data_IF_045745362560
#
_entry.id   IF_045745362560
#
_cell.length_a   1.000
_cell.length_b   1.000
_cell.length_c   1.000
_cell.angle_alpha   90.00
_cell.angle_beta   90.00
_cell.angle_gamma   90.00
#
_symmetry.space_group_name_H-M   'P 1'
#
loop_
_entity.id
_entity.type
_entity.pdbx_description
1 polymer ?
#
# COMPACT_ATOMS: atom_id res chain seq x y z
N UNK A 1 22.67 -6.71 9.27
CA UNK A 1 22.12 -7.79 8.16
C UNK A 1 20.68 -6.56 7.74
N UNK A 2 20.94 -6.43 6.19
CA UNK A 2 19.48 -6.46 5.98
C UNK A 2 18.63 -6.93 5.79
N UNK A 3 17.17 -6.86 6.13
CA UNK A 3 16.08 -8.20 6.57
C UNK A 3 16.27 -8.59 4.70
N UNK A 4 15.50 -10.21 4.78
CA UNK A 4 14.96 -10.60 3.18
C UNK A 4 14.14 -9.37 2.86
N UNK A 5 13.20 -8.86 4.22
CA UNK A 5 11.87 -8.37 3.21
C UNK A 5 12.05 -6.57 2.94
N UNK A 6 14.03 -6.47 2.68
CA UNK A 6 14.34 -4.87 2.48
C UNK A 6 13.67 -4.80 1.01
N UNK A 7 13.37 -3.44 0.97
CA UNK A 7 12.56 -2.89 -0.73
C UNK A 7 13.64 -3.31 -1.66
N UNK A 8 13.45 -3.93 -2.88
CA UNK A 8 14.01 -4.41 -3.77
C UNK A 8 15.04 -3.32 -4.37
N UNK A 9 16.26 -3.37 -4.72
CA UNK A 9 17.17 -2.49 -5.04
C UNK A 9 16.82 -2.39 -6.72
N UNK A 10 16.40 -3.14 -7.19
CA UNK A 10 16.22 -3.12 -9.15
C UNK A 10 15.23 -3.04 -9.42
N UNK A 11 14.18 -2.02 -8.45
CA UNK A 11 12.85 -1.71 -9.26
C UNK A 11 13.04 -0.16 -9.09
N UNK A 12 12.86 0.07 -10.24
CA UNK A 12 13.48 1.51 -10.66
C UNK A 12 12.41 2.49 -10.46
N UNK A 13 10.77 1.86 -10.25
CA UNK A 13 9.48 2.55 -10.53
C UNK A 13 9.10 2.40 -9.08
N UNK A 14 8.70 1.38 -8.63
CA UNK A 14 8.09 1.11 -7.28
C UNK A 14 9.24 1.79 -5.96
N UNK A 15 10.11 0.86 -6.25
CA UNK A 15 11.39 1.29 -5.02
C UNK A 15 11.61 2.59 -4.58
N UNK A 16 12.08 4.00 -5.52
CA UNK A 16 12.18 5.09 -5.35
C UNK A 16 10.35 5.74 -4.57
N UNK A 17 9.53 5.56 -4.94
CA UNK A 17 8.38 6.03 -4.11
C UNK A 17 8.38 5.34 -2.82
N UNK A 18 8.49 4.09 -2.78
CA UNK A 18 8.05 3.31 -1.17
C UNK A 18 9.16 4.10 -0.19
N UNK A 19 10.81 4.40 -0.61
CA UNK A 19 11.41 4.27 0.12
C UNK A 19 11.22 6.08 0.33
N UNK A 20 10.44 7.22 -0.53
CA UNK A 20 9.73 8.46 -0.09
C UNK A 20 8.53 8.35 1.03
N UNK A 21 7.50 7.26 0.64
CA UNK A 21 6.73 6.83 1.66
C UNK A 21 6.65 6.53 3.22
N UNK A 22 8.03 5.41 3.31
CA UNK A 22 8.58 4.55 4.43
C UNK A 22 9.04 5.69 5.02
N UNK A 23 9.40 6.91 4.36
CA UNK A 23 10.28 8.03 5.06
C UNK A 23 9.37 9.27 5.99
N UNK A 24 8.25 8.82 5.03
CA UNK A 24 7.11 10.06 5.96
C UNK A 24 6.19 8.91 7.14
N UNK A 25 6.25 7.68 6.81
CA UNK A 25 5.82 7.27 7.04
C UNK A 25 6.10 7.09 8.99
N UNK A 26 5.98 7.40 9.63
CA UNK A 26 6.31 7.13 11.21
C UNK A 26 5.60 5.38 11.87
N UNK A 27 6.22 4.74 11.47
CA UNK A 27 5.80 2.96 11.61
C UNK A 27 6.76 2.78 12.95
N UNK A 28 5.81 1.88 13.77
CA UNK A 28 5.45 1.15 15.03
C UNK A 28 5.73 0.12 15.20
N UNK A 29 6.67 -0.53 15.83
CA UNK A 29 6.04 -1.95 16.21
C UNK A 29 4.70 -2.37 16.97
N UNK A 30 3.39 -3.40 16.15
CA UNK A 30 2.75 -3.64 16.94
C UNK A 30 1.53 -2.69 16.06
N UNK A 31 1.98 -1.94 15.00
CA UNK A 31 1.17 -0.89 14.02
C UNK A 31 -0.20 -1.98 12.91
N UNK A 32 -1.09 -1.34 13.04
CA UNK A 32 -2.15 -2.23 12.72
C UNK A 32 -1.90 -1.87 10.99
N UNK A 33 -1.42 -1.81 9.67
CA UNK A 33 -1.14 -1.40 8.57
C UNK A 33 -2.16 -1.54 7.52
N UNK A 34 -2.88 -0.74 7.18
CA UNK A 34 -3.46 -1.07 5.09
C UNK A 34 -2.59 -0.70 4.02
N UNK A 35 -2.48 -1.78 3.30
CA UNK A 35 -1.61 -1.15 2.57
C UNK A 35 -2.10 -1.67 0.99
N UNK A 36 -2.87 -0.41 0.67
CA UNK A 36 -3.76 -0.51 -0.87
C UNK A 36 -3.12 -0.08 -2.10
N UNK A 37 -3.52 -0.84 -3.17
CA UNK A 37 -3.16 -0.98 -4.67
C UNK A 37 -1.75 -1.85 -4.20
N UNK A 38 -1.17 -2.36 -3.40
CA UNK A 38 0.06 -3.51 -2.48
C UNK A 38 0.56 -4.25 -3.69
N UNK A 39 -0.52 -4.32 -4.92
CA UNK A 39 0.48 -5.08 -6.24
C UNK A 39 1.22 -6.24 -5.65
N UNK A 40 3.03 -6.49 -6.46
CA UNK A 40 3.32 -7.33 -5.75
C UNK A 40 4.44 -7.46 -4.33
N UNK A 41 3.56 -6.50 -3.35
CA UNK A 41 3.96 -6.21 -2.16
C UNK A 41 4.95 -5.16 -1.78
N UNK A 42 5.06 -4.26 -2.53
CA UNK A 42 6.30 -2.95 -2.12
C UNK A 42 5.09 -1.99 -2.29
N UNK A 43 5.15 -1.18 -0.78
CA UNK A 43 6.21 -2.10 0.42
C UNK A 43 5.72 -2.67 1.18
N UNK A 44 4.23 -3.90 1.44
CA UNK A 44 3.71 -4.60 2.23
C UNK A 44 4.70 -5.82 3.09
N UNK A 45 5.72 -6.06 2.32
CA UNK A 45 6.76 -7.32 2.75
C UNK A 45 7.29 -6.30 3.67
N UNK A 46 8.28 -5.30 3.78
CA UNK A 46 9.04 -4.10 4.20
C UNK A 46 7.91 -4.28 5.49
N UNK A 47 6.80 -3.32 5.48
CA UNK A 47 6.38 -2.98 6.87
C UNK A 47 5.83 -4.16 7.58
N UNK A 48 5.66 -5.62 6.93
CA UNK A 48 5.38 -6.36 7.82
C UNK A 48 6.51 -6.77 8.73
N UNK A 49 7.71 -6.74 8.62
CA UNK A 49 8.79 -6.69 9.14
C UNK A 49 9.31 -6.09 9.71
N UNK A 50 8.66 -4.63 9.40
CA UNK A 50 8.68 -3.82 10.91
C UNK A 50 8.14 -3.25 11.92
N UNK A 51 7.00 -3.56 11.56
CA UNK A 51 5.62 -4.01 12.78
C UNK A 51 5.57 -5.04 13.59
N UNK A 52 6.22 -5.97 13.10
CA UNK A 52 6.75 -7.19 13.74
C UNK A 52 5.45 -8.09 13.92
N UNK A 53 5.80 -9.33 14.87
CA UNK A 53 4.50 -10.53 15.34
C UNK A 53 3.74 -9.77 16.10
N UNK A 54 3.55 -8.67 16.80
CA UNK A 54 2.56 -8.01 17.63
C UNK A 54 1.69 -6.94 16.67
N UNK A 55 2.51 -6.82 15.41
CA UNK A 55 1.18 -5.78 14.34
C UNK A 55 0.90 -6.71 13.28
N UNK A 56 -0.06 -5.51 12.69
CA UNK A 56 -0.72 -6.64 11.58
C UNK A 56 -0.39 -5.88 10.45
N UNK A 57 0.00 -5.81 8.44
CA UNK A 57 -0.33 -5.85 7.85
C UNK A 57 -1.44 -6.29 6.87
N UNK A 58 -2.31 -5.42 6.24
CA UNK A 58 -3.10 -6.30 5.72
C UNK A 58 -2.74 -5.29 4.14
N UNK A 59 -2.62 -6.35 3.30
CA UNK A 59 -2.23 -5.72 1.68
C UNK A 59 -3.21 -6.33 0.76
N UNK A 60 -4.16 -5.17 -0.17
CA UNK A 60 -4.97 -5.40 -1.00
C UNK A 60 -4.77 -5.01 -2.00
N UNK A 61 -5.35 -5.52 -3.24
CA UNK A 61 -5.27 -4.91 -4.57
C UNK A 61 -6.33 -5.51 -5.36
N UNK A 62 -6.52 -5.11 -6.43
CA UNK A 62 -7.77 -5.44 -7.18
C UNK A 62 -7.04 -6.68 -8.07
N UNK A 63 -6.32 -6.94 -8.46
CA UNK A 63 -5.55 -8.08 -8.95
C UNK A 63 -5.40 -9.54 -8.52
N UNK A 64 -6.13 -10.09 -8.84
CA UNK A 64 -5.69 -11.67 -8.19
C UNK A 64 -4.59 -11.90 -8.65
N UNK A 65 -4.01 -11.82 -9.75
CA UNK A 65 -2.67 -12.46 -9.74
C UNK A 65 -1.55 -12.07 -9.24
N UNK A 66 -1.81 -10.70 -8.84
CA UNK A 66 -0.74 -9.88 -7.82
C UNK A 66 -0.45 -10.62 -6.48
N UNK A 67 -1.83 -10.74 -5.66
CA UNK A 67 -2.04 -11.27 -4.40
C UNK A 67 -1.55 -12.88 -4.70
N UNK A 68 -1.85 -13.55 -5.62
CA UNK A 68 -1.51 -15.12 -5.66
C UNK A 68 0.10 -15.26 -5.66
N UNK A 69 0.96 -14.08 -6.64
CA UNK A 69 2.26 -13.89 -6.45
C UNK A 69 2.78 -13.31 -4.89
N UNK A 70 1.81 -12.74 -4.24
CA UNK A 70 2.59 -12.23 -3.20
C UNK A 70 2.75 -13.10 -1.92
N UNK A 71 1.22 -13.71 -2.08
CA UNK A 71 1.54 -14.94 -1.16
C UNK A 71 1.93 -16.30 -1.57
N UNK A 72 2.72 -16.27 -2.54
CA UNK A 72 3.43 -17.51 -2.80
C UNK A 72 5.16 -16.83 -2.38
N UNK A 73 5.09 -15.57 -2.70
CA UNK A 73 6.90 -14.94 -2.25
C UNK A 73 6.96 -14.98 -0.59
N UNK A 74 5.37 -14.54 -0.60
CA UNK A 74 5.75 -15.09 1.01
C UNK A 74 5.78 -16.18 2.04
N UNK A 75 5.20 -17.01 1.28
CA UNK A 75 5.21 -18.86 2.04
C UNK A 75 4.30 -18.73 3.29
N UNK A 76 5.07 -19.34 4.27
CA UNK A 76 4.86 -19.33 5.79
C UNK A 76 5.91 -18.82 6.55
N UNK A 77 6.15 -17.58 6.19
CA UNK A 77 6.96 -16.12 6.90
C UNK A 77 5.94 -15.39 7.23
N UNK A 78 6.21 -14.15 7.94
CA UNK A 78 5.12 -12.92 8.11
C UNK A 78 3.89 -13.63 8.40
N UNK A 79 3.89 -14.62 9.20
CA UNK A 79 2.15 -14.60 9.38
C UNK A 79 1.24 -13.77 9.73
N UNK A 80 1.18 -13.09 9.99
CA UNK A 80 0.55 -11.40 10.23
C UNK A 80 0.72 -10.33 9.11
N UNK A 81 1.35 -10.70 7.98
CA UNK A 81 0.96 -10.31 6.49
C UNK A 81 0.03 -10.54 6.16
N UNK A 82 -1.26 -10.11 5.64
CA UNK A 82 -2.24 -10.61 4.54
C UNK A 82 -2.64 -10.42 3.88
N UNK A 83 -2.60 -10.41 2.44
CA UNK A 83 -2.82 -10.34 1.31
C UNK A 83 -4.28 -10.81 0.69
N UNK A 84 -5.07 -9.78 0.23
CA UNK A 84 -6.08 -9.76 0.13
C UNK A 84 -6.80 -9.18 -1.49
N UNK A 85 -7.87 -10.02 -1.99
CA UNK A 85 -8.43 -8.97 -3.29
C UNK A 85 -9.20 -8.25 -3.08
N UNK A 86 -9.04 -7.03 -3.50
CA UNK A 86 -10.41 -6.04 -3.03
C UNK A 86 -10.19 -5.00 -4.08
N UNK A 87 -11.05 -4.08 -4.03
CA UNK A 87 -10.64 -2.45 -4.77
C UNK A 87 -11.03 -0.97 -3.16
N UNK A 88 -9.92 -1.55 -3.34
CA UNK A 88 -9.40 0.02 -2.30
C UNK A 88 -10.75 1.21 -2.29
N UNK A 89 -11.57 1.29 -3.23
CA UNK A 89 -12.14 2.40 -3.24
C UNK A 89 -13.56 1.66 -2.13
N UNK A 90 -14.43 0.20 -2.15
CA UNK A 90 -15.38 -0.25 -1.92
C UNK A 90 -15.03 -1.01 -0.88
N UNK A 91 -14.18 -1.10 -0.19
CA UNK A 91 -13.43 -1.82 1.38
C UNK A 91 -14.85 -1.95 2.00
N UNK A 92 -14.57 -3.69 2.52
CA UNK A 92 -15.76 -4.04 3.65
C UNK A 92 -15.84 -3.14 4.42
N UNK A 93 -16.44 -2.63 5.18
CA UNK A 93 -17.67 -1.83 6.52
C UNK A 93 -17.01 -2.16 7.64
N UNK A 94 -16.81 -3.61 7.62
CA UNK A 94 -16.12 -4.49 9.10
C UNK A 94 -15.12 -4.20 9.34
N UNK A 95 -14.18 -4.05 8.14
CA UNK A 95 -12.70 -4.25 8.32
C UNK A 95 -12.02 -3.35 9.66
N UNK A 96 -11.20 -3.43 10.65
CA UNK A 96 -10.80 -3.14 11.62
C UNK A 96 -10.38 -1.30 11.19
N UNK A 97 -10.31 -0.74 12.18
CA UNK A 97 -9.22 0.84 12.23
C UNK A 97 -7.89 0.18 11.97
N UNK A 98 -7.42 1.19 11.51
CA UNK A 98 -5.55 1.07 10.90
C UNK A 98 -4.59 2.25 11.86
N UNK A 99 -3.48 2.00 12.37
CA UNK A 99 -2.73 2.98 12.89
C UNK A 99 -2.34 3.68 11.59
N UNK A 100 -1.89 3.04 10.43
CA UNK A 100 -1.29 3.09 9.42
C UNK A 100 -2.00 3.26 7.95
N UNK A 101 -2.30 3.82 7.47
CA UNK A 101 -2.83 3.53 5.84
C UNK A 101 -2.04 4.13 4.71
N UNK A 102 -1.11 3.22 3.89
CA UNK A 102 0.38 3.13 2.91
C UNK A 102 -0.58 3.12 1.52
N UNK A 103 0.04 3.42 0.78
CA UNK A 103 -0.75 3.33 -0.72
C UNK A 103 0.69 3.56 -1.85
N UNK A 104 1.40 2.74 -2.37
CA UNK A 104 2.18 3.06 -3.11
C UNK A 104 2.04 3.26 -4.67
N UNK A 105 2.12 4.74 -5.22
CA UNK A 105 1.83 4.92 -6.40
C UNK A 105 0.52 4.42 -6.49
N UNK A 106 -0.38 4.46 -5.83
CA UNK A 106 -1.86 4.72 -5.78
C UNK A 106 -2.99 5.28 -5.70
N UNK A 107 -2.57 6.63 -5.43
CA UNK A 107 -3.58 8.00 -5.83
C UNK A 107 -3.84 8.02 -7.00
N UNK A 108 -3.74 7.72 -8.15
CA UNK A 108 -4.22 8.14 -9.37
C UNK A 108 -5.06 6.87 -9.73
N UNK A 109 -5.38 5.98 -9.06
CA UNK A 109 -5.99 5.15 -9.49
C UNK A 109 -7.64 5.13 -8.27
N UNK A 110 -7.83 6.57 -7.91
CA UNK A 110 -8.70 6.91 -7.21
C UNK A 110 -9.81 7.76 -7.90
N UNK A 111 -10.26 7.00 -8.83
CA UNK A 111 -10.82 7.82 -10.41
C UNK A 111 -12.95 7.12 -9.83
N UNK A 112 -13.67 8.07 -9.80
CA UNK A 112 -13.59 9.29 -11.13
C UNK A 112 -13.19 9.79 -9.55
N UNK A 113 -13.97 9.93 -8.46
CA UNK A 113 -14.04 10.84 -7.15
C UNK A 113 -13.44 10.55 -6.69
N UNK A 114 -11.77 11.13 -6.80
CA UNK A 114 -10.80 11.12 -5.40
C UNK A 114 -10.79 11.66 -4.64
N UNK A 115 -11.86 12.41 -3.83
CA UNK A 115 -12.09 13.13 -3.21
C UNK A 115 -13.29 11.92 -2.38
N UNK A 116 -13.87 11.28 -2.61
CA UNK A 116 -14.78 10.53 -2.12
C UNK A 116 -14.16 8.99 -2.07
N UNK A 117 -13.36 8.94 -2.56
CA UNK A 117 -12.29 7.47 -2.59
C UNK A 117 -11.54 7.89 -1.05
N UNK A 118 -10.64 9.08 -1.28
CA UNK A 118 -10.33 8.96 0.34
C UNK A 118 -10.82 9.32 1.24
N UNK A 119 -12.40 10.10 1.14
CA UNK A 119 -13.04 9.96 2.24
C UNK A 119 -13.08 8.52 2.87
N UNK A 120 -13.10 7.38 2.10
CA UNK A 120 -14.31 6.15 2.41
C UNK A 120 -13.00 5.37 2.71
N UNK A 121 -11.50 6.05 2.51
CA UNK A 121 -9.98 5.44 2.71
C UNK A 121 -9.87 5.78 4.46
N UNK A 122 -9.99 6.83 4.85
CA UNK A 122 -9.91 7.82 6.02
C UNK A 122 -10.97 7.10 7.38
N UNK A 123 -12.33 6.59 6.88
CA UNK A 123 -13.17 6.13 8.04
C UNK A 123 -12.22 4.66 8.64
N UNK A 124 -11.23 4.34 7.89
CA UNK A 124 -10.98 3.03 8.53
C UNK A 124 -9.40 3.39 9.77
N UNK A 125 -9.56 5.00 9.47
CA UNK A 125 -7.78 5.31 10.43
C UNK A 125 -8.61 5.19 11.70
N UNK A 126 -7.51 5.04 12.53
CA UNK A 126 -7.60 5.26 14.16
C UNK A 126 -7.71 6.88 14.25
N UNK A 127 -8.06 7.33 15.36
CA UNK A 127 -7.54 8.80 15.90
C UNK A 127 -6.39 9.17 16.46
N UNK A 128 -5.87 9.61 15.24
CA UNK A 128 -3.65 10.32 15.70
C UNK A 128 -3.24 8.98 14.72
N UNK A 129 -4.18 8.55 13.86
CA UNK A 129 -3.06 7.64 12.63
C UNK A 129 -3.05 8.26 11.61
N UNK A 130 -2.03 7.63 10.65
CA UNK A 130 -1.54 9.08 9.51
C UNK A 130 -1.66 7.78 8.55
N UNK A 131 -1.87 8.39 7.04
CA UNK A 131 -2.42 7.92 5.81
C UNK A 131 -1.28 8.56 4.84
N UNK A 132 -0.38 7.45 4.04
CA UNK A 132 0.45 8.19 3.44
C UNK A 132 0.56 7.39 1.83
N UNK A 133 0.30 8.62 0.86
CA UNK A 133 0.26 7.91 -0.47
C UNK A 133 1.13 8.52 -1.45
N UNK A 134 1.81 7.59 -2.43
CA UNK A 134 2.62 8.18 -3.29
C UNK A 134 1.80 8.05 -4.55
N UNK A 135 2.54 9.08 -5.48
CA UNK A 135 1.83 8.78 -6.95
C UNK A 135 2.74 9.79 -7.81
N UNK A 136 3.10 9.88 -8.56
CA UNK A 136 4.26 10.27 -9.96
C UNK A 136 3.66 11.97 -9.73
N UNK A 137 4.39 12.77 -9.56
CA UNK A 137 4.07 14.30 -9.85
C UNK A 137 3.74 14.33 -11.22
N UNK A 138 3.12 15.64 -11.33
CA UNK A 138 2.57 16.25 -12.63
C UNK A 138 4.50 16.96 -13.36
N UNK A 139 4.41 16.17 -14.66
CA UNK A 139 5.37 16.99 -14.99
C UNK A 139 6.19 15.55 -15.76
N UNK A 140 6.04 14.50 -14.85
CA UNK A 140 7.45 13.29 -15.21
C UNK A 140 6.54 12.03 -15.59
N UNK A 141 5.52 12.14 -16.56
CA UNK A 141 4.54 12.07 -17.41
C UNK A 141 3.64 12.37 -18.28
N UNK A 142 4.18 14.34 -17.89
CA UNK A 142 2.47 14.45 -18.83
C UNK A 142 2.08 14.49 -20.10
N UNK A 143 3.08 13.49 -21.07
CA UNK A 143 2.71 13.40 -22.66
C UNK A 143 1.63 11.43 -21.96
N UNK A 144 1.87 10.96 -21.08
CA UNK A 144 0.86 9.83 -20.67
C UNK A 144 -0.18 10.09 -19.96
N UNK A 145 -0.41 11.32 -19.27
CA UNK A 145 -1.61 11.92 -18.53
C UNK A 145 -2.34 12.09 -19.61
N UNK A 146 -1.92 13.05 -20.72
CA UNK A 146 -2.58 13.55 -21.13
C UNK A 146 -3.44 12.34 -22.63
N UNK A 147 -3.02 11.00 -22.38
CA UNK A 147 -3.55 9.85 -23.16
C UNK A 147 -4.61 9.55 -22.47
N UNK A 148 -4.20 9.03 -21.02
CA UNK A 148 -5.85 8.23 -20.14
C UNK A 148 -6.67 9.13 -19.74
N UNK A 149 -6.27 10.90 -19.69
CA UNK A 149 -7.61 12.02 -19.87
C UNK A 149 -8.85 11.63 -20.99
N UNK A 150 -8.39 10.94 -22.09
CA UNK A 150 -9.35 10.90 -23.37
C UNK A 150 -9.78 9.33 -23.58
N UNK A 151 -9.67 8.77 -22.99
CA UNK A 151 -10.53 7.41 -22.28
C UNK A 151 -11.78 7.92 -21.30
#
# INVERSE_FOLDING_TARGET
MSSKWSLPKNDPWSTPFAESLLHLLEIRKGDQILDIASGGGIPAFYLADQVGIEGTVLAVDIHQSQILRSRTIQGTELPWLMFEVGDMRFLPDDLPKFDRITGNLSFMFFRPNRFEALQNLVRFLKPGGQIVLTFPSLGTFDSLWDQVDKD
#
